data_IF_680552992571
#
_entry.id   IF_680552992571
#
_cell.length_a   1.000
_cell.length_b   1.000
_cell.length_c   1.000
_cell.angle_alpha   90.00
_cell.angle_beta   90.00
_cell.angle_gamma   90.00
#
_symmetry.space_group_name_H-M   'P 1'
#
loop_
_entity.id
_entity.type
_entity.pdbx_description
1 polymer ?
#
# COMPACT_ATOMS: atom_id res chain seq x y z
N UNK A 1 -23.86 15.49 22.29
CA UNK A 1 -24.06 14.57 21.35
C UNK A 1 -22.56 15.09 20.29
N UNK A 2 -22.06 14.52 20.46
CA UNK A 2 -20.48 14.79 19.32
C UNK A 2 -21.04 13.97 18.01
N UNK A 3 -20.86 14.75 17.25
CA UNK A 3 -21.74 14.84 15.66
C UNK A 3 -20.05 14.10 14.99
N UNK A 4 -20.47 13.12 14.53
CA UNK A 4 -19.74 12.35 13.95
C UNK A 4 -18.46 13.05 12.49
N UNK A 5 -17.54 12.86 12.51
CA UNK A 5 -16.54 13.54 11.55
C UNK A 5 -16.61 13.34 9.72
N UNK A 6 -18.00 12.11 10.06
CA UNK A 6 -17.82 11.89 8.66
C UNK A 6 -19.85 12.52 8.33
N UNK A 7 -20.28 13.16 9.18
CA UNK A 7 -21.09 13.64 8.96
C UNK A 7 -21.63 15.01 8.47
N UNK A 8 -20.24 15.59 8.69
CA UNK A 8 -20.32 16.87 8.16
C UNK A 8 -19.26 17.21 6.70
N UNK A 9 -18.80 15.91 6.33
CA UNK A 9 -18.30 15.61 5.08
C UNK A 9 -18.67 14.85 4.10
N UNK A 10 -19.87 14.33 4.90
CA UNK A 10 -21.00 13.40 4.23
C UNK A 10 -21.29 13.84 2.97
N UNK A 11 -22.03 15.52 2.44
CA UNK A 11 -22.46 16.35 1.21
C UNK A 11 -21.02 16.07 0.48
N UNK A 12 -20.03 16.45 0.75
CA UNK A 12 -18.96 16.41 -0.03
C UNK A 12 -18.69 15.55 -0.92
N UNK A 13 -18.27 13.92 0.18
CA UNK A 13 -17.83 12.78 -0.52
C UNK A 13 -18.83 12.07 -1.16
N UNK A 14 -20.23 12.45 -0.79
CA UNK A 14 -21.68 12.07 -1.67
C UNK A 14 -21.53 12.86 -3.53
N UNK A 15 -20.47 14.26 -3.11
CA UNK A 15 -21.02 14.95 -4.73
C UNK A 15 -19.82 14.24 -5.55
N UNK A 16 -18.70 14.14 -4.87
CA UNK A 16 -17.30 13.78 -5.65
C UNK A 16 -17.62 12.20 -6.45
N UNK A 17 -16.57 12.80 -7.26
CA UNK A 17 -16.60 11.09 -8.45
C UNK A 17 -15.45 10.69 -7.72
N UNK A 18 -15.43 9.42 -8.18
CA UNK A 18 -14.25 8.74 -7.70
C UNK A 18 -13.13 8.43 -8.45
N UNK A 19 -13.43 9.67 -9.46
CA UNK A 19 -11.63 10.27 -10.23
C UNK A 19 -10.83 11.28 -9.64
N UNK A 20 -11.81 12.40 -9.07
CA UNK A 20 -11.87 13.17 -8.47
C UNK A 20 -11.06 12.83 -6.91
N UNK A 21 -11.44 11.80 -6.01
CA UNK A 21 -11.21 11.33 -5.01
C UNK A 21 -9.42 10.79 -5.20
N UNK A 22 -9.35 10.21 -6.79
CA UNK A 22 -8.22 9.38 -6.78
C UNK A 22 -7.41 10.42 -7.16
N UNK A 23 -7.28 11.49 -7.43
CA UNK A 23 -6.93 13.08 -8.32
C UNK A 23 -6.31 13.41 -7.15
N UNK A 24 -7.46 13.74 -6.37
CA UNK A 24 -6.49 14.52 -5.50
C UNK A 24 -7.79 14.15 -3.70
N UNK A 25 -6.91 13.37 -2.74
CA UNK A 25 -7.86 13.32 -1.61
C UNK A 25 -8.01 14.14 -0.23
N UNK A 26 -7.91 15.22 -0.82
CA UNK A 26 -8.32 16.36 -0.17
C UNK A 26 -9.42 17.00 -0.59
N UNK A 27 -9.83 16.80 -2.06
CA UNK A 27 -10.97 17.50 -3.23
C UNK A 27 -10.93 18.74 -3.08
N UNK A 28 -9.85 19.24 -3.22
CA UNK A 28 -9.50 20.49 -3.30
C UNK A 28 -9.81 21.13 -2.37
N UNK A 29 -9.53 20.92 -1.03
CA UNK A 29 -8.27 21.34 0.42
C UNK A 29 -10.15 20.95 1.28
N UNK A 30 -11.25 20.86 0.47
CA UNK A 30 -12.62 20.84 0.83
C UNK A 30 -12.66 19.62 2.34
N UNK A 31 -11.54 18.55 2.18
CA UNK A 31 -11.72 17.61 3.58
C UNK A 31 -9.90 17.88 4.46
N UNK A 32 -9.74 19.41 4.35
CA UNK A 32 -8.93 19.74 5.47
C UNK A 32 -9.47 19.67 6.70
N UNK A 33 -8.65 19.14 7.93
CA UNK A 33 -8.87 19.64 9.04
C UNK A 33 -8.28 20.14 9.51
N UNK A 34 -7.26 20.17 9.41
CA UNK A 34 -5.90 21.14 9.77
C UNK A 34 -4.90 21.49 9.09
N UNK A 35 -3.75 22.43 8.99
CA UNK A 35 -2.87 23.24 8.68
C UNK A 35 -1.91 23.58 9.67
N UNK A 36 -0.52 23.43 9.22
CA UNK A 36 0.54 23.70 10.11
C UNK A 36 1.79 24.07 9.14
N UNK A 37 1.89 25.01 8.62
CA UNK A 37 3.05 24.95 8.10
C UNK A 37 2.84 24.54 6.59
N UNK A 38 4.20 23.45 6.29
CA UNK A 38 3.78 22.75 4.55
C UNK A 38 2.87 21.18 4.96
N UNK A 39 2.58 21.08 6.60
CA UNK A 39 2.03 20.08 7.11
C UNK A 39 0.27 19.99 6.70
N UNK A 40 -0.68 19.56 6.64
CA UNK A 40 -1.78 19.18 5.90
C UNK A 40 -2.43 17.97 6.54
N UNK A 41 -3.45 17.80 7.48
CA UNK A 41 -4.16 17.04 7.56
C UNK A 41 -5.53 16.83 7.19
N UNK A 42 -5.88 15.67 6.13
CA UNK A 42 -7.18 15.60 5.37
C UNK A 42 -7.55 14.76 6.26
N UNK A 43 -9.46 14.82 5.73
CA UNK A 43 -10.09 13.83 6.92
C UNK A 43 -10.15 12.62 5.70
N UNK A 44 -10.50 11.58 6.13
CA UNK A 44 -10.89 9.98 5.83
C UNK A 44 -11.30 9.60 6.70
N UNK A 45 -12.63 8.72 6.50
CA UNK A 45 -13.56 7.58 7.13
C UNK A 45 -12.83 6.78 7.87
N UNK A 46 -11.92 6.97 9.30
CA UNK A 46 -11.53 6.09 9.71
C UNK A 46 -11.71 6.32 11.22
N UNK A 47 -12.28 6.56 11.56
CA UNK A 47 -12.77 7.21 13.20
C UNK A 47 -14.07 6.10 13.78
N UNK A 48 -13.88 5.16 12.56
CA UNK A 48 -14.75 3.75 13.54
C UNK A 48 -13.86 3.18 14.65
N UNK A 49 -14.55 2.92 15.50
CA UNK A 49 -13.55 1.70 16.66
C UNK A 49 -14.37 0.62 17.12
N UNK A 50 -13.98 -0.90 16.64
CA UNK A 50 -14.31 -2.35 16.50
C UNK A 50 -14.09 -2.13 18.01
N UNK A 51 -15.09 -2.28 18.66
CA UNK A 51 -15.28 -2.47 20.09
C UNK A 51 -14.62 -3.83 20.66
N UNK A 52 -15.31 -4.65 19.61
CA UNK A 52 -14.65 -5.90 19.87
C UNK A 52 -13.53 -6.37 19.79
N UNK A 53 -12.51 -5.86 19.00
CA UNK A 53 -11.34 -6.18 18.43
C UNK A 53 -10.52 -6.51 19.88
N UNK A 54 -9.75 -7.98 19.19
CA UNK A 54 -8.73 -8.73 19.99
C UNK A 54 -7.49 -7.91 19.57
N UNK A 55 -7.08 -7.50 18.70
CA UNK A 55 -5.50 -6.94 17.71
C UNK A 55 -6.12 -5.62 17.54
N UNK A 56 -4.85 -4.86 17.32
CA UNK A 56 -5.05 -3.60 17.12
C UNK A 56 -4.17 -3.49 16.02
N UNK A 57 -4.14 -3.14 14.68
CA UNK A 57 -3.08 -3.10 13.87
C UNK A 57 -2.61 -1.54 14.03
N UNK A 58 -1.29 -0.48 13.88
CA UNK A 58 -1.06 0.43 14.23
C UNK A 58 -0.06 0.85 12.47
N UNK A 59 -0.41 1.67 11.51
CA UNK A 59 0.23 2.96 10.84
C UNK A 59 0.54 3.65 11.28
N UNK A 60 1.68 4.17 10.15
CA UNK A 60 2.08 5.86 10.70
C UNK A 60 1.03 7.04 10.40
N UNK A 61 0.19 6.97 9.55
CA UNK A 61 -0.81 7.74 9.02
C UNK A 61 -1.49 6.81 7.69
N UNK A 62 -2.61 6.83 7.42
CA UNK A 62 -2.98 6.32 6.34
C UNK A 62 -2.31 6.83 4.86
N UNK A 63 -1.94 6.32 3.83
CA UNK A 63 -1.33 7.10 2.85
C UNK A 63 -2.40 7.43 1.79
N UNK A 64 -1.91 8.15 1.05
CA UNK A 64 -3.24 8.70 -0.01
C UNK A 64 -3.86 7.61 -0.65
N UNK A 65 -3.48 6.50 -1.21
CA UNK A 65 -4.24 5.27 -1.72
C UNK A 65 -4.99 4.51 -0.38
N UNK A 66 -4.97 4.34 0.68
CA UNK A 66 -5.84 3.96 1.45
C UNK A 66 -7.08 5.33 1.79
N UNK A 67 -6.55 6.38 1.73
CA UNK A 67 -7.41 7.41 1.99
C UNK A 67 -8.14 7.79 0.93
N UNK A 68 -7.98 7.45 -0.76
CA UNK A 68 -8.48 7.32 -1.39
C UNK A 68 -9.91 6.15 -1.84
N UNK A 69 -9.13 4.79 -1.53
CA UNK A 69 -9.95 3.67 -1.07
C UNK A 69 -11.23 3.54 -0.03
N UNK A 70 -10.65 4.43 0.88
CA UNK A 70 -11.67 4.46 2.24
C UNK A 70 -12.74 5.46 1.67
N UNK A 71 -12.69 6.77 1.31
CA UNK A 71 -13.36 7.49 0.99
C UNK A 71 -14.61 7.47 0.08
N UNK A 72 -13.53 6.12 -0.92
CA UNK A 72 -14.42 5.79 -2.32
C UNK A 72 -16.03 4.87 -1.69
N UNK A 73 -15.07 3.68 -0.66
CA UNK A 73 -16.08 2.88 -0.42
C UNK A 73 -17.26 3.79 0.60
N UNK A 74 -16.66 5.17 1.41
CA UNK A 74 -17.92 5.72 2.06
C UNK A 74 -18.69 6.37 0.91
N UNK A 75 -18.45 7.15 0.13
CA UNK A 75 -18.73 7.63 -0.89
C UNK A 75 -19.88 6.04 -1.55
N UNK A 76 -19.98 5.48 -1.75
CA UNK A 76 -20.66 4.21 -2.30
C UNK A 76 -21.75 3.84 -1.18
N UNK A 77 -21.29 3.54 -0.06
CA UNK A 77 -22.75 3.33 1.05
C UNK A 77 -23.25 4.42 1.43
N UNK A 78 -22.91 5.65 1.39
CA UNK A 78 -23.82 6.98 1.09
C UNK A 78 -24.32 7.08 0.43
N UNK A 79 -24.24 6.84 -0.93
CA UNK A 79 -25.23 6.63 -2.47
C UNK A 79 -26.33 5.24 -1.89
N UNK A 80 -25.81 4.54 -1.44
CA UNK A 80 -26.21 3.45 -1.38
C UNK A 80 -27.77 3.74 -0.26
N UNK A 81 -27.75 4.54 0.38
CA UNK A 81 -28.91 5.15 1.22
C UNK A 81 -28.46 4.67 2.98
N UNK A 82 -27.06 4.15 2.88
CA UNK A 82 -26.09 3.30 4.14
C UNK A 82 -26.00 4.87 5.55
N UNK A 83 -26.19 4.54 6.91
CA UNK A 83 -26.10 5.11 7.64
C UNK A 83 -24.96 5.39 8.07
N UNK A 84 -24.23 6.80 8.54
CA UNK A 84 -22.82 6.68 9.15
C UNK A 84 -22.10 6.02 10.12
N UNK A 85 -22.71 5.25 10.47
CA UNK A 85 -21.99 3.83 11.35
C UNK A 85 -21.42 2.53 10.44
N UNK A 86 -22.25 2.12 8.97
CA UNK A 86 -22.57 1.13 8.08
C UNK A 86 -21.43 2.17 7.31
N UNK A 87 -21.38 3.01 7.09
CA UNK A 87 -20.62 4.06 5.65
C UNK A 87 -19.00 3.51 6.43
N UNK A 88 -18.38 4.39 7.61
CA UNK A 88 -17.49 4.13 8.40
C UNK A 88 -16.84 2.92 8.70
N UNK A 89 -17.51 1.83 9.09
CA UNK A 89 -17.16 0.59 9.27
C UNK A 89 -17.23 -0.26 8.25
N UNK A 90 -17.15 0.10 6.86
CA UNK A 90 -17.07 -0.48 5.73
C UNK A 90 -15.73 0.46 4.86
N UNK A 91 -15.62 1.61 5.45
CA UNK A 91 -14.92 2.47 4.75
C UNK A 91 -13.63 2.03 5.35
N UNK A 92 -13.53 2.00 6.96
CA UNK A 92 -12.08 1.53 7.81
C UNK A 92 -11.96 0.09 6.99
N UNK A 93 -13.02 -1.19 7.00
CA UNK A 93 -12.15 -2.26 6.64
C UNK A 93 -11.45 -2.12 4.63
N UNK A 94 -12.42 -1.36 3.85
CA UNK A 94 -11.77 -1.50 2.76
C UNK A 94 -10.24 -0.47 2.32
N UNK A 95 -10.59 0.35 2.99
CA UNK A 95 -8.78 1.21 2.90
C UNK A 95 -8.32 0.90 4.17
N UNK A 96 -7.95 0.15 5.21
CA UNK A 96 -7.25 0.02 5.64
C UNK A 96 -5.64 -0.99 5.26
N UNK A 97 -4.93 -0.40 5.22
CA UNK A 97 -3.03 -0.94 4.49
C UNK A 97 -3.62 -1.28 3.15
N UNK A 98 -4.54 -0.86 2.54
CA UNK A 98 -5.24 -1.27 0.79
C UNK A 98 -3.93 -1.24 0.13
N UNK A 99 -4.09 -1.96 -1.10
CA UNK A 99 -2.71 -1.85 -2.21
C UNK A 99 -1.75 -3.18 -1.24
N UNK A 100 -0.78 -3.25 -2.45
CA UNK A 100 -0.03 -3.98 -2.39
C UNK A 100 0.59 -4.51 -0.63
N UNK A 101 0.86 -3.83 0.23
CA UNK A 101 1.09 -4.12 1.52
C UNK A 101 0.32 -4.86 2.42
N UNK A 102 -0.93 -5.05 2.00
CA UNK A 102 -2.20 -6.02 3.12
C UNK A 102 -1.77 -7.06 2.38
N UNK A 103 -1.11 -7.89 1.34
CA UNK A 103 -0.65 -9.06 1.39
C UNK A 103 0.51 -9.29 2.11
N UNK A 104 1.48 -8.46 2.56
CA UNK A 104 2.93 -8.62 3.13
C UNK A 104 2.07 -8.79 4.39
N UNK A 105 1.61 -7.78 4.89
CA UNK A 105 1.21 -7.87 6.61
C UNK A 105 0.42 -9.16 6.94
N UNK A 106 -1.00 -9.74 5.70
CA UNK A 106 -1.32 -10.86 5.98
C UNK A 106 0.07 -12.26 6.21
N UNK A 107 0.92 -12.52 5.44
CA UNK A 107 1.64 -13.26 5.49
C UNK A 107 2.58 -13.02 6.99
N UNK A 108 3.10 -11.79 7.03
CA UNK A 108 3.90 -11.69 8.63
C UNK A 108 2.82 -12.15 9.69
N UNK A 109 1.41 -11.95 9.57
CA UNK A 109 1.03 -12.04 11.18
C UNK A 109 0.24 -13.76 11.09
N UNK A 110 -0.04 -14.31 9.65
CA UNK A 110 -0.17 -15.47 9.65
C UNK A 110 1.23 -15.88 10.16
N UNK A 111 2.37 -15.75 9.41
CA UNK A 111 3.69 -16.46 10.58
C UNK A 111 4.27 -16.42 11.66
N UNK A 112 3.29 -15.38 12.30
CA UNK A 112 3.82 -15.47 13.48
C UNK A 112 2.56 -15.96 14.60
N UNK A 113 1.43 -16.54 13.42
CA UNK A 113 0.49 -17.62 14.66
C UNK A 113 -0.62 -16.85 14.78
N UNK A 114 -0.55 -15.35 14.52
CA UNK A 114 -1.85 -14.42 14.96
C UNK A 114 -3.05 -15.49 14.88
N UNK A 115 -3.14 -16.06 13.33
CA UNK A 115 -4.84 -16.55 12.87
C UNK A 115 -5.37 -17.90 13.92
N UNK A 116 -4.06 -18.49 14.33
CA UNK A 116 -4.53 -19.77 15.21
C UNK A 116 -4.59 -19.20 16.34
N UNK A 117 -4.65 -17.99 16.94
CA UNK A 117 -4.64 -17.43 18.34
C UNK A 117 -6.75 -16.65 18.03
N UNK A 118 -6.79 -16.50 16.87
CA UNK A 118 -7.91 -16.18 16.49
C UNK A 118 -8.71 -16.97 15.94
N UNK A 119 -8.62 -17.93 15.82
CA UNK A 119 -9.44 -19.24 15.72
C UNK A 119 -9.80 -19.14 13.61
N UNK A 120 -8.91 -18.49 13.12
CA UNK A 120 -9.69 -18.29 12.27
C UNK A 120 -8.03 -18.97 10.61
N UNK A 121 -8.66 -18.91 9.47
CA UNK A 121 -7.65 -19.88 8.39
C UNK A 121 -6.79 -18.83 8.03
N UNK A 122 -6.46 -17.54 7.83
CA UNK A 122 -5.71 -16.90 7.72
C UNK A 122 -6.24 -15.34 8.35
N UNK A 123 -5.34 -14.22 9.06
CA UNK A 123 -5.58 -13.27 9.11
C UNK A 123 -6.18 -12.33 7.97
N UNK A 124 -5.94 -12.70 6.40
CA UNK A 124 -6.23 -12.08 5.54
C UNK A 124 -8.26 -11.86 5.64
N UNK A 125 -8.69 -12.66 6.85
CA UNK A 125 -10.02 -12.88 6.93
C UNK A 125 -10.18 -11.32 7.99
N UNK A 126 -9.62 -10.70 8.35
CA UNK A 126 -9.35 -9.47 9.46
C UNK A 126 -9.92 -8.53 8.52
N UNK A 127 -9.73 -8.30 6.74
CA UNK A 127 -10.43 -7.82 6.45
C UNK A 127 -11.45 -8.12 5.52
N UNK A 128 -12.30 -9.07 5.58
CA UNK A 128 -13.80 -9.24 5.08
C UNK A 128 -14.40 -9.94 6.75
N UNK A 129 -15.03 -11.69 6.78
CA UNK A 129 -15.69 -12.11 7.24
C UNK A 129 -15.44 -11.93 9.12
N UNK A 130 -14.12 -11.49 9.45
CA UNK A 130 -13.36 -11.54 10.63
C UNK A 130 -13.33 -10.05 10.99
N UNK A 131 -13.77 -8.94 10.64
CA UNK A 131 -13.02 -7.78 10.56
C UNK A 131 -13.78 -7.12 12.27
N UNK A 132 -14.37 -7.80 12.54
CA UNK A 132 -14.76 -7.61 14.17
C UNK A 132 -13.60 -8.17 15.27
N UNK A 133 -12.95 -8.95 14.62
CA UNK A 133 -11.31 -9.29 15.42
C UNK A 133 -10.48 -8.52 15.88
N UNK A 134 -10.08 -7.34 14.86
CA UNK A 134 -9.47 -6.31 14.34
C UNK A 134 -9.93 -5.02 14.42
N UNK A 135 -9.04 -4.35 15.02
CA UNK A 135 -9.09 -2.56 14.64
C UNK A 135 -8.01 -2.23 14.08
N UNK A 136 -8.41 -1.75 12.66
CA UNK A 136 -7.17 -0.81 11.96
C UNK A 136 -6.76 0.34 12.28
N UNK A 137 -6.17 1.13 12.05
CA UNK A 137 -5.59 2.46 13.11
C UNK A 137 -4.14 3.21 12.51
N UNK A 138 -3.66 3.98 12.81
CA UNK A 138 -2.66 4.82 12.76
C UNK A 138 -2.22 5.56 13.72
N UNK A 139 -1.01 6.15 14.11
CA UNK A 139 -0.59 6.61 14.91
C UNK A 139 -1.26 7.84 14.55
N UNK A 140 -1.18 8.96 13.40
CA UNK A 140 -2.37 9.57 13.07
C UNK A 140 -3.24 8.98 12.25
N UNK A 141 -4.51 9.75 12.95
CA UNK A 141 -5.55 8.44 12.55
C UNK A 141 -5.92 8.68 10.99
N UNK A 142 -6.06 10.32 10.76
CA UNK A 142 -6.21 10.63 9.45
C UNK A 142 -5.41 10.87 8.45
N UNK A 143 -4.83 10.86 6.94
CA UNK A 143 -4.01 11.09 6.20
C UNK A 143 -2.92 12.59 6.34
N UNK A 144 -2.20 12.42 6.53
CA UNK A 144 -0.89 13.19 7.01
C UNK A 144 -0.05 13.54 5.34
N UNK A 145 -0.51 14.91 4.96
CA UNK A 145 0.52 14.91 3.57
C UNK A 145 1.75 16.79 3.78
N UNK A 146 2.58 15.87 3.61
CA UNK A 146 3.66 17.71 3.68
C UNK A 146 4.21 17.66 1.86
N UNK A 147 3.59 18.53 1.04
CA UNK A 147 3.65 19.29 -0.07
C UNK A 147 3.06 18.79 -0.87
N UNK A 148 1.77 17.96 -0.52
CA UNK A 148 0.74 17.00 -0.85
C UNK A 148 1.44 15.88 -1.06
N UNK A 149 2.66 15.53 0.11
CA UNK A 149 3.25 14.01 -0.52
C UNK A 149 3.08 13.23 0.69
N UNK A 150 2.68 11.71 1.13
CA UNK A 150 2.47 11.47 2.39
C UNK A 150 3.78 11.71 3.31
N UNK A 151 3.21 11.63 4.37
CA UNK A 151 3.93 11.97 5.39
C UNK A 151 4.87 10.90 6.05
N UNK A 152 5.87 10.77 6.48
CA UNK A 152 6.85 9.24 6.71
C UNK A 152 7.60 9.16 7.85
N UNK A 153 7.26 10.37 8.56
CA UNK A 153 7.58 10.59 10.01
C UNK A 153 8.30 11.38 10.69
N UNK A 154 8.35 12.47 9.79
CA UNK A 154 9.68 13.48 9.63
C UNK A 154 8.30 14.62 9.39
N UNK A 155 8.35 16.23 10.26
CA UNK A 155 8.79 16.30 11.67
C UNK A 155 7.96 15.03 12.14
N UNK A 156 8.98 15.15 13.36
CA UNK A 156 8.27 13.87 14.82
C UNK A 156 6.80 14.26 15.16
N UNK A 157 6.10 13.18 15.33
CA UNK A 157 4.53 13.16 15.43
C UNK A 157 4.56 13.51 16.78
N UNK A 158 5.31 13.00 17.70
CA UNK A 158 5.17 13.44 19.25
C UNK A 158 5.96 14.64 19.19
N UNK A 159 6.50 15.48 18.58
CA UNK A 159 7.10 16.44 19.02
C UNK A 159 6.46 18.19 18.57
N UNK A 160 5.74 17.31 17.45
CA UNK A 160 5.20 18.46 16.87
C UNK A 160 3.92 18.53 17.04
N UNK A 161 3.87 19.93 17.61
CA UNK A 161 2.31 20.02 18.82
C UNK A 161 0.86 19.79 17.52
N UNK A 162 0.73 20.39 16.62
CA UNK A 162 -0.63 19.94 15.36
C UNK A 162 0.01 18.16 15.02
N UNK A 163 1.03 17.71 15.13
CA UNK A 163 0.39 16.28 14.76
C UNK A 163 0.05 15.35 16.48
N UNK A 164 0.72 16.32 17.47
CA UNK A 164 0.90 15.69 18.94
C UNK A 164 -0.92 15.33 19.01
N UNK A 165 -1.42 17.02 18.85
CA UNK A 165 -3.27 17.03 19.25
C UNK A 165 -4.05 15.37 18.59
N UNK A 166 -3.00 14.98 17.40
CA UNK A 166 -4.27 13.76 16.78
C UNK A 166 -3.47 12.36 17.56
N UNK A 167 -2.44 12.19 18.24
CA UNK A 167 -2.23 11.27 19.14
C UNK A 167 -2.82 11.40 20.45
N UNK A 168 -3.42 12.61 20.68
CA UNK A 168 -4.08 12.91 22.05
C UNK A 168 -5.62 12.58 21.98
N UNK A 169 -5.84 13.35 20.90
CA UNK A 169 -7.47 13.21 20.33
C UNK A 169 -7.82 12.10 19.83
N UNK A 170 -7.04 11.21 19.30
CA UNK A 170 -7.40 10.20 18.59
C UNK A 170 -6.80 8.69 18.65
N UNK A 171 -5.64 8.60 19.17
CA UNK A 171 -5.12 7.45 19.39
C UNK A 171 -5.39 7.13 20.82
N UNK A 172 -4.96 7.96 21.63
CA UNK A 172 -5.28 7.90 23.27
C UNK A 172 -6.90 7.08 23.10
N UNK A 173 -7.52 8.05 22.45
CA UNK A 173 -9.39 7.70 22.73
C UNK A 173 -9.66 5.94 22.41
N UNK A 174 -9.05 5.51 21.12
CA UNK A 174 -8.71 4.47 20.54
C UNK A 174 -8.68 3.68 21.91
N UNK A 175 -7.01 3.72 22.66
CA UNK A 175 -6.53 2.90 23.50
C UNK A 175 -7.23 3.03 24.74
N UNK A 176 -8.18 4.10 25.15
CA UNK A 176 -9.21 3.69 26.07
C UNK A 176 -10.09 2.57 25.79
N UNK A 177 -10.11 2.66 24.59
CA UNK A 177 -11.77 1.92 23.96
C UNK A 177 -11.10 0.66 24.10
N UNK A 178 -10.22 -0.05 23.63
CA UNK A 178 -9.51 -1.27 23.60
C UNK A 178 -8.63 -1.71 24.24
N UNK A 179 -8.45 -1.77 25.60
CA UNK A 179 -7.32 -1.56 26.95
C UNK A 179 -7.21 -3.70 26.87
N UNK A 180 -7.89 -4.45 26.61
CA UNK A 180 -7.62 -6.10 26.51
C UNK A 180 -6.84 -6.35 25.42
N UNK A 181 -6.85 -5.33 23.93
CA UNK A 181 -6.22 -5.85 22.70
C UNK A 181 -5.04 -5.71 22.63
N UNK A 182 -4.16 -6.65 22.02
CA UNK A 182 -2.88 -6.80 21.66
C UNK A 182 -2.75 -5.77 20.33
N UNK A 183 -1.79 -4.78 20.74
CA UNK A 183 -1.53 -3.29 19.89
C UNK A 183 -0.18 -3.96 19.23
N UNK A 184 -0.27 -4.25 17.95
CA UNK A 184 1.13 -4.22 16.84
C UNK A 184 1.43 -2.89 16.03
N UNK A 185 2.67 -2.71 16.41
CA UNK A 185 2.84 -1.36 15.11
C UNK A 185 3.56 -1.85 14.71
N UNK A 186 3.63 -1.46 13.18
CA UNK A 186 3.99 -1.41 11.81
C UNK A 186 4.98 -0.36 11.71
N UNK A 187 5.99 -0.99 12.62
CA UNK A 187 7.65 -0.35 12.20
C UNK A 187 7.74 0.78 13.02
N UNK A 188 8.96 1.51 12.78
CA UNK A 188 9.28 1.78 14.10
C UNK A 188 8.79 3.37 14.23
N UNK A 189 8.40 4.32 13.16
CA UNK A 189 7.48 5.32 13.49
C UNK A 189 6.15 5.17 14.17
N UNK A 190 5.73 3.88 13.67
CA UNK A 190 3.75 3.85 14.45
C UNK A 190 4.61 3.26 15.80
N UNK A 191 5.45 2.44 16.06
CA UNK A 191 6.22 1.71 17.43
C UNK A 191 6.22 3.20 18.20
N UNK A 192 6.74 4.75 17.91
CA UNK A 192 7.04 5.90 18.52
C UNK A 192 5.97 6.56 18.93
N UNK A 193 4.79 6.63 18.23
CA UNK A 193 3.73 6.88 18.58
C UNK A 193 2.71 6.05 19.47
N UNK A 194 3.02 4.74 19.76
CA UNK A 194 1.94 4.04 20.76
C UNK A 194 3.29 4.19 22.21
N UNK A 195 4.41 4.46 21.93
CA UNK A 195 5.08 4.42 23.08
C UNK A 195 5.01 5.79 23.90
N UNK A 196 4.39 6.54 23.29
CA UNK A 196 4.31 8.04 23.93
C UNK A 196 2.88 7.91 24.19
N UNK A 197 1.72 6.50 24.02
CA UNK A 197 0.58 7.11 24.61
C UNK A 197 1.16 6.29 25.80
N UNK A 198 1.54 4.89 25.53
CA UNK A 198 1.95 4.33 26.75
C UNK A 198 2.54 5.31 27.92
N UNK A 199 3.71 6.29 27.48
CA UNK A 199 4.01 7.02 28.50
C UNK A 199 2.91 8.35 28.85
N UNK A 200 1.57 8.48 28.43
CA UNK A 200 0.60 8.78 28.98
C UNK A 200 -0.35 7.96 29.61
N UNK A 201 0.02 7.04 30.18
CA UNK A 201 -0.86 5.71 31.00
C UNK A 201 -1.79 5.66 30.17
N UNK A 202 -2.33 5.92 28.85
CA UNK A 202 -3.59 5.16 28.10
C UNK A 202 -3.08 4.09 27.82
N UNK A 203 -2.16 3.16 27.47
CA UNK A 203 -2.06 2.03 27.22
C UNK A 203 -0.81 1.07 28.34
N UNK A 204 -1.54 -0.14 28.52
CA UNK A 204 -0.22 -1.01 29.24
C UNK A 204 0.35 -1.26 28.08
N UNK A 205 1.69 -1.50 28.65
CA UNK A 205 3.29 -1.29 27.82
C UNK A 205 3.00 -3.40 27.72
N UNK A 206 2.36 -3.82 28.50
CA UNK A 206 2.62 -5.16 28.26
C UNK A 206 1.69 -5.73 26.92
N UNK A 207 0.72 -4.95 26.79
CA UNK A 207 -0.31 -4.74 25.64
C UNK A 207 0.41 -4.81 23.87
N UNK A 208 1.43 -4.00 23.72
CA UNK A 208 2.06 -3.32 22.73
C UNK A 208 2.81 -4.52 21.89
N UNK A 209 3.40 -4.80 21.10
CA UNK A 209 3.86 -5.72 20.05
C UNK A 209 4.93 -4.50 19.36
N UNK A 210 6.35 -4.37 19.56
CA UNK A 210 6.62 -3.71 18.29
C UNK A 210 6.74 -4.79 16.95
N UNK A 211 6.34 -4.21 15.99
CA UNK A 211 6.59 -5.09 14.50
C UNK A 211 6.84 -4.54 13.23
N UNK A 212 7.33 -5.38 12.03
CA UNK A 212 7.51 -4.30 10.86
C UNK A 212 6.21 -3.89 10.18
N UNK A 213 6.78 -2.86 9.28
CA UNK A 213 6.09 -2.61 8.13
C UNK A 213 6.41 -2.56 7.24
N UNK A 214 5.55 -3.59 5.92
CA UNK A 214 5.25 -4.30 5.15
C UNK A 214 5.46 -3.37 3.71
N UNK A 215 6.29 -2.11 3.68
CA UNK A 215 6.07 -1.01 2.75
C UNK A 215 7.08 -1.66 2.04
N UNK A 216 6.43 -0.83 0.04
CA UNK A 216 8.07 -1.39 -0.97
C UNK A 216 9.41 -0.96 -0.45
N UNK A 217 9.50 -0.18 0.54
CA UNK A 217 11.21 0.00 0.59
C UNK A 217 11.62 -1.01 1.76
N UNK A 218 10.91 -2.02 1.89
CA UNK A 218 11.42 -2.94 3.33
C UNK A 218 11.47 -4.57 2.73
N UNK A 219 10.77 -4.96 1.38
CA UNK A 219 10.86 -5.98 0.90
C UNK A 219 11.44 -7.03 1.24
N UNK A 220 13.39 -6.78 1.42
CA UNK A 220 13.94 -7.92 2.15
C UNK A 220 13.79 -8.02 3.33
N UNK A 221 13.46 -6.87 4.18
CA UNK A 221 13.20 -7.29 5.96
C UNK A 221 11.69 -8.38 5.71
N UNK A 222 11.29 -8.26 4.78
CA UNK A 222 9.93 -8.67 4.86
C UNK A 222 10.02 -10.82 4.11
N UNK A 223 10.87 -10.53 3.59
CA UNK A 223 11.05 -11.49 3.04
C UNK A 223 12.50 -12.65 3.74
N UNK A 224 12.92 -12.31 4.72
CA UNK A 224 13.98 -12.44 5.74
C UNK A 224 12.42 -12.87 7.11
N UNK A 225 11.68 -12.07 7.08
CA UNK A 225 10.86 -12.41 8.40
C UNK A 225 10.77 -13.67 8.02
N UNK A 226 9.38 -13.94 7.15
CA UNK A 226 9.30 -15.29 6.24
C UNK A 226 9.86 -16.27 5.77
N UNK A 227 11.24 -15.72 5.98
CA UNK A 227 12.52 -17.40 5.52
C UNK A 227 11.71 -17.62 4.22
N UNK A 228 11.26 -16.74 3.39
CA UNK A 228 11.28 -16.55 2.18
C UNK A 228 12.41 -16.05 0.84
N UNK A 229 13.28 -15.19 1.85
CA UNK A 229 13.97 -14.34 0.89
C UNK A 229 15.43 -15.07 1.49
N UNK A 230 16.47 -14.19 0.73
CA UNK A 230 18.06 -14.18 0.97
C UNK A 230 18.75 -15.09 2.56
N UNK A 231 19.32 -16.28 2.46
CA UNK A 231 19.56 -16.57 3.91
C UNK A 231 20.38 -14.89 4.69
N UNK A 232 20.60 -15.43 5.87
CA UNK A 232 21.46 -14.03 6.84
C UNK A 232 22.63 -13.86 5.86
N UNK A 233 23.39 -14.85 5.40
CA UNK A 233 24.86 -14.08 5.23
C UNK A 233 24.46 -13.46 3.44
N UNK A 234 23.55 -13.68 3.23
CA UNK A 234 23.25 -13.02 1.72
C UNK A 234 22.57 -11.70 1.84
N UNK A 235 22.22 -11.41 3.01
CA UNK A 235 21.26 -9.86 3.30
C UNK A 235 22.38 -8.29 3.21
N UNK A 236 21.64 -7.87 2.58
CA UNK A 236 22.23 -6.65 2.21
C UNK A 236 22.26 -5.64 3.51
N UNK A 237 23.47 -4.83 3.63
CA UNK A 237 23.86 -4.15 4.70
C UNK A 237 22.69 -2.92 5.67
N UNK A 238 21.78 -2.48 4.85
CA UNK A 238 20.58 -2.23 5.12
C UNK A 238 19.15 -3.16 5.83
N UNK A 239 19.65 -4.51 5.89
CA UNK A 239 18.71 -5.34 6.71
C UNK A 239 19.49 -5.94 7.59
N UNK A 240 19.37 -5.46 9.05
CA UNK A 240 19.81 -6.27 10.47
C UNK A 240 19.19 -7.37 10.44
N UNK A 241 19.55 -8.37 10.36
CA UNK A 241 18.81 -10.40 10.63
C UNK A 241 19.10 -10.08 12.17
N UNK A 242 19.60 -9.40 12.93
CA UNK A 242 19.23 -9.61 14.12
C UNK A 242 17.93 -8.64 14.95
N UNK A 243 17.92 -7.94 14.26
CA UNK A 243 16.85 -6.88 14.53
C UNK A 243 15.70 -7.58 13.96
N UNK A 244 15.55 -7.95 13.02
CA UNK A 244 14.11 -9.09 12.30
C UNK A 244 13.92 -10.49 13.13
N UNK A 245 14.54 -11.06 13.20
CA UNK A 245 14.70 -12.44 14.11
C UNK A 245 14.63 -11.26 16.04
N UNK A 246 14.74 -10.79 16.37
CA UNK A 246 14.47 -10.72 17.45
C UNK A 246 12.84 -9.92 17.55
N UNK A 247 12.39 -9.14 16.37
CA UNK A 247 11.25 -8.32 16.27
C UNK A 247 9.95 -9.83 15.73
N UNK A 248 10.73 -11.02 15.48
CA UNK A 248 10.04 -12.15 14.89
C UNK A 248 9.61 -12.61 16.06
N UNK A 249 10.30 -12.30 17.29
CA UNK A 249 10.72 -13.77 18.23
C UNK A 249 9.53 -12.78 19.13
N UNK A 250 10.09 -11.81 19.32
CA UNK A 250 8.62 -10.89 20.44
C UNK A 250 7.77 -11.01 19.77
N UNK A 251 7.08 -11.08 18.44
CA UNK A 251 6.01 -11.28 18.32
C UNK A 251 5.34 -12.47 18.11
N UNK A 252 5.84 -13.39 18.17
CA UNK A 252 5.35 -14.43 18.41
C UNK A 252 5.17 -14.65 19.75
N UNK A 253 5.88 -13.89 20.79
CA UNK A 253 5.47 -14.84 21.95
C UNK A 253 4.45 -13.58 22.70
N UNK A 254 4.23 -12.47 22.10
CA UNK A 254 2.70 -11.84 22.62
C UNK A 254 1.96 -12.15 21.80
N UNK A 255 1.89 -12.90 20.65
CA UNK A 255 0.71 -13.37 19.93
C UNK A 255 0.20 -14.69 21.03
N UNK A 256 1.65 -15.69 21.36
CA UNK A 256 0.84 -15.98 21.94
C UNK A 256 0.13 -16.05 23.54
N UNK A 257 0.21 -15.13 23.82
CA UNK A 257 -0.33 -14.33 25.39
C UNK A 257 -1.77 -13.70 24.68
N UNK A 258 -2.25 -13.99 23.85
CA UNK A 258 -3.72 -13.77 22.90
C UNK A 258 -4.85 -15.60 23.64
N UNK A 259 -5.25 -15.05 24.34
CA UNK A 259 -6.48 -16.13 24.89
C UNK A 259 -6.82 -16.74 23.45
N UNK A 260 -6.91 -18.46 22.87
CA UNK A 260 -7.76 -18.44 21.69
C UNK A 260 -9.14 -18.17 21.78
N UNK A 261 -9.77 -18.19 20.96
CA UNK A 261 -11.05 -17.71 21.11
C UNK A 261 -11.95 -19.34 21.40
N UNK A 262 -12.49 -19.60 22.55
CA UNK A 262 -13.00 -20.23 22.79
C UNK A 262 -13.99 -20.75 21.67
N UNK A 263 -14.35 -22.29 21.92
CA UNK A 263 -15.13 -22.59 20.33
C UNK A 263 -16.25 -22.10 21.60
N UNK A 264 -17.22 -21.72 21.71
CA UNK A 264 -18.75 -21.60 22.14
C UNK A 264 -19.87 -20.78 21.36
N UNK A 265 -20.33 -20.88 20.88
CA UNK A 265 -21.19 -20.34 20.54
C UNK A 265 -21.00 -19.37 18.94
N UNK A 266 -21.09 -19.63 17.83
CA UNK A 266 -21.92 -18.86 16.63
C UNK A 266 -23.27 -18.50 16.90
N UNK A 267 -23.41 -17.41 17.34
CA UNK A 267 -25.15 -17.34 17.13
C UNK A 267 -25.00 -16.39 16.03
N UNK A 268 -25.43 -17.20 14.92
CA UNK A 268 -25.66 -16.66 14.00
C UNK A 268 -26.71 -15.53 14.00
N UNK A 269 -26.93 -14.16 13.74
CA UNK A 269 -27.52 -13.73 13.17
C UNK A 269 -27.59 -13.28 12.25
N UNK A 270 -28.37 -13.95 11.11
CA UNK A 270 -28.81 -14.17 9.37
C UNK A 270 -29.59 -12.90 9.79
N UNK A 271 -29.48 -11.94 8.92
CA UNK A 271 -30.28 -10.95 8.20
C UNK A 271 -29.96 -11.37 7.13
N UNK A 272 -30.62 -11.49 5.48
CA UNK A 272 -30.40 -12.05 4.32
C UNK A 272 -30.20 -10.28 3.80
N UNK A 273 -29.07 -10.57 2.60
CA UNK A 273 -29.10 -9.35 1.58
C UNK A 273 -29.27 -10.58 0.36
N UNK A 274 -30.24 -10.24 -0.81
CA UNK A 274 -29.83 -11.53 -1.63
C UNK A 274 -28.67 -12.07 -2.65
N UNK A 275 -28.96 -13.15 -2.52
CA UNK A 275 -27.51 -13.78 -3.89
C UNK A 275 -27.38 -13.28 -5.45
N UNK A 276 -26.89 -12.97 -5.69
CA UNK A 276 -25.98 -13.03 -7.26
C UNK A 276 -25.21 -14.23 -7.24
N UNK A 277 -25.66 -15.33 -7.73
CA UNK A 277 -25.25 -16.74 -8.40
C UNK A 277 -23.71 -16.36 -9.49
N UNK A 278 -23.04 -16.95 -9.18
CA UNK A 278 -21.86 -17.14 -10.41
C UNK A 278 -20.77 -17.98 -10.40
N UNK A 279 -21.20 -19.45 -11.31
CA UNK A 279 -21.19 -20.81 -11.62
C UNK A 279 -19.44 -20.96 -11.10
N UNK A 280 -19.45 -21.77 -10.75
CA UNK A 280 -17.97 -22.62 -10.58
C UNK A 280 -17.18 -22.79 -11.68
N UNK A 281 -16.27 -23.23 -12.35
CA UNK A 281 -15.52 -24.16 -13.32
C UNK A 281 -14.16 -25.17 -12.48
N UNK A 282 -14.29 -26.34 -13.72
CA UNK A 282 -14.02 -27.25 -12.48
C UNK A 282 -12.20 -27.66 -12.27
N UNK A 283 -12.18 -28.56 -11.41
CA UNK A 283 -10.73 -29.38 -10.53
C UNK A 283 -10.04 -29.77 -11.44
N UNK A 284 -9.05 -29.88 -11.18
CA UNK A 284 -7.89 -30.54 -11.87
C UNK A 284 -6.59 -31.01 -11.10
N UNK A 285 -6.30 -32.07 -10.43
CA UNK A 285 -5.87 -32.41 -9.52
C UNK A 285 -4.07 -31.82 -9.34
N UNK A 286 -3.56 -31.55 -8.43
CA UNK A 286 -2.31 -31.54 -7.85
C UNK A 286 -1.56 -32.63 -8.01
N UNK A 287 -0.54 -32.03 -8.97
CA UNK A 287 0.35 -33.11 -9.37
C UNK A 287 1.99 -32.32 -8.26
N UNK A 288 2.52 -33.03 -7.28
CA UNK A 288 3.73 -32.54 -6.27
C UNK A 288 4.99 -32.61 -7.43
N UNK A 289 5.69 -31.74 -7.45
CA UNK A 289 7.52 -31.87 -8.60
C UNK A 289 8.24 -31.19 -7.46
N UNK A 290 9.33 -31.71 -6.93
CA UNK A 290 9.97 -31.79 -5.78
C UNK A 290 11.08 -30.52 -5.90
N UNK A 291 11.84 -30.32 -5.11
CA UNK A 291 12.59 -29.36 -4.68
C UNK A 291 13.52 -30.15 -5.09
N UNK A 292 14.41 -28.98 -6.22
CA UNK A 292 15.80 -28.88 -6.36
C UNK A 292 15.71 -27.46 -7.01
N UNK A 293 17.25 -26.70 -6.64
CA UNK A 293 17.57 -25.42 -7.35
C UNK A 293 17.26 -24.32 -7.18
N UNK A 294 17.03 -23.37 -5.95
CA UNK A 294 17.20 -21.77 -7.03
C UNK A 294 17.65 -20.95 -5.65
N UNK A 295 19.32 -20.52 -5.81
CA UNK A 295 19.64 -19.43 -5.34
C UNK A 295 19.35 -18.73 -6.43
N UNK A 296 18.27 -17.90 -6.74
CA UNK A 296 18.41 -17.24 -7.83
C UNK A 296 17.51 -15.88 -7.34
N UNK A 297 18.65 -14.74 -8.01
CA UNK A 297 18.00 -13.63 -8.57
C UNK A 297 16.70 -12.96 -8.98
N UNK A 298 16.10 -12.02 -8.50
CA UNK A 298 15.18 -11.53 -9.39
C UNK A 298 14.73 -11.65 -10.36
N UNK A 299 13.94 -12.96 -10.64
CA UNK A 299 13.11 -13.76 -12.02
C UNK A 299 12.71 -13.00 -12.93
N UNK A 300 13.03 -12.68 -13.90
CA UNK A 300 12.04 -12.07 -14.78
C UNK A 300 10.37 -12.48 -15.02
N UNK A 301 9.68 -11.59 -14.60
CA UNK A 301 7.87 -12.33 -14.13
C UNK A 301 7.38 -13.03 -15.83
N UNK A 302 6.69 -13.90 -15.97
CA UNK A 302 6.00 -14.29 -17.43
C UNK A 302 5.39 -12.96 -17.94
N UNK A 303 4.57 -12.48 -17.47
CA UNK A 303 4.55 -11.28 -18.30
C UNK A 303 5.73 -10.43 -18.59
N UNK A 304 6.69 -9.78 -18.06
CA UNK A 304 8.18 -9.41 -18.38
C UNK A 304 8.47 -10.01 -19.42
N UNK A 305 8.52 -11.60 -19.08
CA UNK A 305 9.45 -12.02 -20.51
C UNK A 305 8.43 -11.95 -21.45
N UNK A 306 7.08 -12.35 -21.80
CA UNK A 306 6.49 -12.22 -22.88
C UNK A 306 6.86 -10.43 -23.73
N UNK A 307 6.73 -10.05 -22.56
CA UNK A 307 6.58 -8.46 -23.38
C UNK A 307 7.85 -8.41 -23.93
N UNK A 308 9.15 -8.89 -23.04
CA UNK A 308 10.55 -8.74 -23.90
C UNK A 308 10.82 -9.63 -25.23
N UNK A 309 9.67 -10.82 -25.23
CA UNK A 309 10.22 -11.56 -26.49
C UNK A 309 9.36 -10.75 -27.44
N UNK A 310 7.99 -10.13 -27.14
CA UNK A 310 7.52 -9.43 -28.11
C UNK A 310 8.35 -7.98 -28.75
N UNK A 311 8.98 -7.12 -27.91
CA UNK A 311 10.06 -6.22 -28.19
C UNK A 311 10.79 -6.42 -29.73
N UNK A 312 12.04 -8.15 -29.10
CA UNK A 312 13.37 -8.55 -29.27
C UNK A 312 12.37 -8.82 -30.78
N UNK A 313 11.51 -9.40 -30.99
CA UNK A 313 10.53 -10.06 -32.23
C UNK A 313 10.13 -8.92 -33.20
N UNK A 314 10.19 -7.61 -32.73
CA UNK A 314 10.11 -6.40 -33.60
C UNK A 314 10.99 -5.80 -34.07
N UNK A 315 11.34 -5.54 -35.72
CA UNK A 315 12.38 -5.73 -35.78
C UNK A 315 12.41 -3.67 -35.92
N UNK A 316 11.68 -3.33 -35.66
CA UNK A 316 11.65 -1.51 -35.44
C UNK A 316 12.78 -1.30 -33.99
N UNK A 317 13.07 -2.07 -32.94
CA UNK A 317 13.67 -2.46 -32.35
C UNK A 317 15.35 -2.75 -31.86
N UNK A 318 16.20 -2.25 -31.40
CA UNK A 318 17.50 -2.77 -30.79
C UNK A 318 17.42 -2.82 -29.57
N UNK A 319 18.28 -4.23 -28.70
CA UNK A 319 18.24 -4.25 -27.86
C UNK A 319 19.86 -3.24 -27.07
N UNK A 320 19.38 -2.07 -26.45
CA UNK A 320 20.31 -1.18 -26.41
C UNK A 320 20.80 -0.88 -24.25
N UNK A 321 22.05 -1.59 -24.29
CA UNK A 321 23.16 -2.09 -22.61
C UNK A 321 21.74 -2.64 -22.10
N UNK A 322 22.69 -4.16 -22.81
CA UNK A 322 22.07 -5.30 -22.20
C UNK A 322 22.43 -5.92 -20.71
N UNK A 323 22.59 -5.06 -19.97
CA UNK A 323 23.80 -5.52 -18.62
C UNK A 323 22.02 -5.61 -17.30
N UNK A 324 21.42 -5.42 -17.29
CA UNK A 324 20.56 -5.32 -16.25
C UNK A 324 19.31 -6.35 -16.65
N UNK A 325 19.83 -7.11 -15.20
CA UNK A 325 18.99 -8.63 -14.83
C UNK A 325 17.36 -8.19 -14.62
N UNK A 326 17.26 -7.08 -14.15
CA UNK A 326 15.91 -6.38 -13.92
C UNK A 326 14.63 -5.78 -14.88
N UNK A 327 15.41 -4.87 -16.15
CA UNK A 327 15.18 -4.25 -16.56
C UNK A 327 15.59 -4.03 -18.18
N UNK A 328 14.64 -3.99 -19.21
CA UNK A 328 15.13 -4.17 -20.49
C UNK A 328 14.95 -3.19 -21.21
N UNK A 329 15.88 -2.27 -21.88
CA UNK A 329 16.35 -0.95 -22.40
C UNK A 329 16.49 -1.53 -23.76
N UNK A 330 15.97 -0.73 -24.53
CA UNK A 330 15.66 -0.45 -26.18
C UNK A 330 15.70 0.56 -26.47
N UNK A 331 16.33 0.78 -27.87
CA UNK A 331 16.48 1.89 -29.41
C UNK A 331 15.39 1.48 -29.97
N UNK A 332 14.82 2.41 -30.69
CA UNK A 332 14.08 2.51 -31.96
C UNK A 332 15.32 2.78 -32.87
N UNK A 333 15.50 2.22 -33.65
CA UNK A 333 15.97 2.20 -35.09
C UNK A 333 16.53 2.79 -36.05
N UNK A 334 14.74 3.69 -36.22
CA UNK A 334 14.61 5.02 -36.95
C UNK A 334 15.02 5.96 -36.42
N UNK A 335 14.66 5.92 -35.06
CA UNK A 335 14.80 7.53 -34.61
C UNK A 335 15.61 7.31 -33.53
N UNK A 336 16.24 6.29 -33.04
CA UNK A 336 17.20 6.38 -32.12
C UNK A 336 16.25 6.82 -30.77
N UNK A 337 15.10 6.23 -30.78
CA UNK A 337 14.34 7.30 -29.50
C UNK A 337 14.47 5.99 -28.24
N UNK A 338 15.53 5.81 -27.18
CA UNK A 338 15.65 5.25 -26.06
C UNK A 338 14.45 4.63 -25.06
N UNK A 339 14.05 3.75 -24.77
CA UNK A 339 12.70 3.43 -23.52
C UNK A 339 13.13 2.29 -23.09
N UNK A 340 12.72 2.36 -21.60
CA UNK A 340 13.48 1.24 -21.08
C UNK A 340 12.00 0.46 -20.31
N UNK A 341 11.72 -0.66 -19.89
CA UNK A 341 10.21 -1.26 -19.00
C UNK A 341 11.39 -2.45 -18.12
N UNK A 342 10.51 -2.44 -17.02
CA UNK A 342 10.77 -3.63 -15.72
C UNK A 342 10.35 -4.68 -16.17
N UNK A 343 10.92 -5.81 -15.75
CA UNK A 343 10.24 -7.39 -16.15
C UNK A 343 10.54 -8.05 -15.20
N UNK A 344 10.29 -7.30 -13.88
CA UNK A 344 10.17 -8.55 -12.57
C UNK A 344 9.19 -8.37 -11.82
N UNK A 345 7.99 -7.08 -12.32
CA UNK A 345 6.97 -7.24 -11.70
C UNK A 345 6.21 -7.96 -11.61
N UNK A 346 5.37 -8.96 -11.28
CA UNK A 346 4.38 -9.97 -11.80
C UNK A 346 2.73 -9.93 -12.46
N UNK A 347 2.19 -8.52 -11.53
CA UNK A 347 0.89 -8.11 -12.62
C UNK A 347 0.89 -7.19 -13.26
N UNK A 348 1.91 -6.12 -12.94
CA UNK A 348 1.98 -5.13 -14.19
C UNK A 348 3.25 -4.83 -14.50
N UNK A 349 3.83 -4.33 -16.26
CA UNK A 349 5.07 -4.08 -16.40
C UNK A 349 5.19 -2.27 -16.65
N UNK A 350 5.98 -1.53 -16.13
CA UNK A 350 6.24 -0.27 -16.49
C UNK A 350 7.35 -0.05 -17.78
N UNK A 351 6.66 0.98 -18.02
CA UNK A 351 6.96 1.37 -19.53
C UNK A 351 7.75 3.01 -18.77
N UNK A 352 8.93 3.10 -19.47
CA UNK A 352 9.14 4.41 -19.18
C UNK A 352 9.81 4.84 -20.81
N UNK A 353 9.20 5.82 -21.26
CA UNK A 353 9.39 6.12 -22.83
C UNK A 353 9.24 8.06 -22.38
N UNK A 354 10.96 8.64 -23.55
CA UNK A 354 10.93 9.93 -23.79
C UNK A 354 9.50 10.74 -23.79
N UNK A 355 8.94 11.92 -22.83
CA UNK A 355 8.34 12.40 -23.21
C UNK A 355 8.09 13.79 -24.01
N UNK A 356 7.48 13.80 -25.21
CA UNK A 356 7.42 14.03 -26.17
C UNK A 356 5.51 14.63 -26.78
N UNK A 357 5.58 15.99 -27.30
CA UNK A 357 3.93 16.18 -28.11
C UNK A 357 3.93 15.20 -29.13
N UNK A 358 4.61 14.31 -29.80
CA UNK A 358 4.45 13.50 -30.74
C UNK A 358 4.22 12.09 -30.32
N UNK A 359 4.86 11.86 -29.73
CA UNK A 359 4.64 10.13 -28.48
C UNK A 359 3.45 10.38 -28.01
N UNK A 360 3.27 11.69 -27.29
CA UNK A 360 1.84 12.00 -26.77
C UNK A 360 0.63 11.56 -27.57
N UNK A 361 0.60 12.54 -28.60
CA UNK A 361 -0.26 12.74 -29.78
C UNK A 361 -0.85 11.33 -30.60
N UNK A 362 0.51 10.73 -30.36
CA UNK A 362 0.89 8.71 -31.45
C UNK A 362 0.07 8.22 -30.05
N UNK A 363 0.19 7.82 -28.41
CA UNK A 363 -0.16 7.24 -27.78
C UNK A 363 -1.66 7.37 -27.45
N UNK A 364 -2.32 8.84 -27.21
CA UNK A 364 -3.77 9.60 -27.42
C UNK A 364 -4.20 8.91 -28.73
N UNK A 365 -3.72 8.84 -29.69
CA UNK A 365 -4.45 8.18 -31.16
C UNK A 365 -5.04 6.70 -30.94
N UNK A 366 -3.96 6.10 -30.39
CA UNK A 366 -4.33 4.37 -29.92
C UNK A 366 -5.21 4.38 -28.69
N UNK A 367 -5.91 5.04 -28.23
CA UNK A 367 -6.33 5.27 -26.68
C UNK A 367 -5.33 4.66 -25.62
N UNK A 368 -4.04 5.48 -25.67
CA UNK A 368 -3.97 5.52 -24.50
C UNK A 368 -3.30 6.47 -24.04
N UNK A 369 -4.54 7.32 -22.72
CA UNK A 369 -3.98 8.31 -22.25
C UNK A 369 -2.96 8.45 -21.16
N UNK A 370 -2.32 9.57 -21.28
CA UNK A 370 -1.02 9.61 -20.33
C UNK A 370 -1.27 10.46 -19.33
N UNK A 371 -1.49 10.18 -17.88
CA UNK A 371 -1.96 11.26 -16.82
C UNK A 371 -0.76 11.51 -16.03
N UNK A 372 0.40 11.18 -16.26
CA UNK A 372 1.51 12.11 -15.24
C UNK A 372 3.01 11.81 -16.26
N UNK A 373 3.37 13.15 -15.93
CA UNK A 373 5.14 13.40 -16.52
C UNK A 373 5.78 12.97 -15.24
N UNK A 374 6.89 11.95 -15.83
CA UNK A 374 7.94 11.90 -14.73
C UNK A 374 9.00 12.56 -15.15
N UNK A 375 9.46 14.03 -14.13
CA UNK A 375 10.64 15.10 -14.60
C UNK A 375 12.23 14.24 -13.97
N UNK A 376 13.19 14.47 -14.52
CA UNK A 376 14.67 14.85 -13.84
C UNK A 376 14.35 15.20 -12.59
N UNK A 377 15.39 14.83 -11.44
CA UNK A 377 15.53 15.39 -10.57
C UNK A 377 17.19 15.98 -10.17
N UNK A 378 17.59 17.48 -9.96
CA UNK A 378 16.51 18.63 -9.75
C UNK A 378 15.93 18.40 -11.43
N UNK A 379 14.97 19.14 -11.60
CA UNK A 379 14.16 19.69 -12.64
C UNK A 379 14.97 21.03 -13.77
N UNK A 380 15.25 20.62 -14.69
CA UNK A 380 16.27 21.37 -15.29
C UNK A 380 15.78 22.64 -15.60
N UNK A 381 14.16 23.07 -15.21
CA UNK A 381 13.30 23.79 -15.79
C UNK A 381 13.21 25.17 -14.47
N UNK A 382 12.98 24.14 -13.34
CA UNK A 382 12.73 24.67 -11.69
C UNK A 382 13.85 23.55 -10.87
N UNK A 383 14.52 24.04 -10.33
CA UNK A 383 15.76 22.71 -9.58
C UNK A 383 14.74 23.12 -8.15
N UNK A 384 14.00 23.93 -8.40
CA UNK A 384 12.98 23.57 -6.79
C UNK A 384 11.89 23.03 -6.49
N UNK A 385 11.76 21.66 -7.71
CA UNK A 385 10.42 21.36 -7.96
C UNK A 385 11.32 19.98 -7.88
N UNK A 386 10.69 18.87 -6.58
CA UNK A 386 10.86 17.64 -6.82
C UNK A 386 10.80 16.54 -7.86
N UNK A 387 12.03 16.27 -8.41
CA UNK A 387 12.01 15.21 -9.66
C UNK A 387 12.26 13.78 -9.20
N UNK A 388 12.54 13.09 -10.48
CA UNK A 388 12.70 11.41 -10.26
C UNK A 388 13.88 11.40 -9.54
N UNK A 389 13.78 10.86 -8.24
CA UNK A 389 14.85 9.70 -7.88
C UNK A 389 14.31 8.38 -8.19
N UNK A 390 15.38 7.62 -9.60
CA UNK A 390 14.90 6.57 -10.24
C UNK A 390 16.89 5.74 -10.74
N UNK A 391 16.37 4.84 -10.49
CA UNK A 391 17.90 4.39 -11.31
C UNK A 391 17.87 4.15 -13.00
N UNK A 392 16.77 4.87 -13.42
CA UNK A 392 16.85 5.38 -14.71
C UNK A 392 17.87 6.51 -15.19
N UNK A 393 18.33 7.32 -13.65
CA UNK A 393 19.53 8.00 -14.14
C UNK A 393 20.72 7.86 -14.45
N UNK A 394 21.35 6.05 -14.69
CA UNK A 394 21.94 5.50 -14.70
C UNK A 394 22.03 5.03 -16.03
N UNK A 395 20.56 5.56 -17.03
CA UNK A 395 20.91 5.89 -18.57
C UNK A 395 20.93 6.99 -19.38
N UNK A 396 22.24 7.18 -19.68
CA UNK A 396 22.50 8.90 -19.97
C UNK A 396 21.17 9.60 -21.11
N UNK A 397 20.26 8.64 -21.58
CA UNK A 397 19.48 8.92 -22.58
C UNK A 397 18.22 9.24 -22.17
N UNK A 398 18.28 8.71 -20.55
CA UNK A 398 16.73 9.06 -19.42
C UNK A 398 16.90 9.75 -18.93
N UNK A 399 18.02 10.18 -18.09
CA UNK A 399 18.34 10.39 -17.50
C UNK A 399 17.76 12.05 -16.22
N UNK A 400 17.90 12.88 -17.64
CA UNK A 400 17.80 14.02 -17.85
C UNK A 400 16.51 14.45 -18.44
N UNK A 401 15.96 13.63 -18.69
CA UNK A 401 14.61 13.24 -19.87
C UNK A 401 13.26 13.15 -19.02
N UNK A 402 12.15 14.53 -19.67
CA UNK A 402 10.92 13.61 -18.87
C UNK A 402 10.31 12.80 -19.40
N UNK A 403 9.58 11.70 -18.74
CA UNK A 403 9.41 10.39 -19.48
C UNK A 403 8.13 10.23 -18.69
N UNK A 404 7.11 9.36 -19.92
CA UNK A 404 5.78 8.75 -19.31
C UNK A 404 6.14 7.77 -18.72
N UNK A 405 5.37 7.44 -17.41
CA UNK A 405 5.70 6.22 -17.03
C UNK A 405 4.56 5.55 -17.24
N UNK A 406 4.05 4.54 -18.34
CA UNK A 406 2.45 3.79 -18.67
C UNK A 406 3.09 2.37 -18.25
N UNK A 407 1.76 2.23 -17.37
CA UNK A 407 1.64 0.71 -16.93
C UNK A 407 0.99 0.12 -17.44
N UNK A 408 1.27 -1.34 -17.83
CA UNK A 408 0.80 -2.22 -19.16
C UNK A 408 0.36 -3.56 -18.00
N UNK A 409 -0.12 -4.41 -18.45
CA UNK A 409 -0.75 -5.78 -17.46
C UNK A 409 -0.86 -6.88 -18.58
N UNK A 410 -0.76 -6.64 -20.04
CA UNK A 410 -0.76 -7.77 -20.58
C UNK A 410 0.39 -6.96 -22.21
N UNK A 411 1.01 -8.21 -22.82
CA UNK A 411 1.34 -7.87 -24.12
C UNK A 411 1.18 -7.06 -24.86
N UNK A 412 -0.50 -7.32 -25.31
CA UNK A 412 -1.66 -6.38 -26.36
C UNK A 412 -1.42 -5.00 -25.87
N UNK A 413 -1.24 -4.65 -24.47
CA UNK A 413 -1.32 -2.96 -23.82
C UNK A 413 0.28 -2.90 -24.43
N UNK A 414 1.36 -3.61 -24.35
CA UNK A 414 2.86 -3.04 -24.76
C UNK A 414 2.68 -2.93 -25.83
N UNK A 415 2.38 -4.18 -26.93
CA UNK A 415 2.37 -3.77 -28.58
C UNK A 415 1.88 -2.65 -29.10
N UNK A 416 0.49 -2.23 -28.29
CA UNK A 416 0.05 -0.84 -28.53
C UNK A 416 1.19 0.32 -28.45
N UNK A 417 1.63 0.61 -27.40
CA UNK A 417 2.32 1.83 -26.56
C UNK A 417 3.95 1.50 -27.84
N UNK A 418 4.19 0.31 -27.92
CA UNK A 418 5.57 0.19 -28.74
C UNK A 418 5.14 0.57 -29.97
N UNK A 419 3.72 0.42 -30.66
CA UNK A 419 3.27 1.25 -31.91
C UNK A 419 3.36 2.56 -31.94
N UNK A 420 3.09 3.36 -31.10
CA UNK A 420 3.17 4.64 -30.27
C UNK A 420 4.79 5.10 -30.65
N UNK A 421 5.65 4.68 -30.79
CA UNK A 421 7.88 4.91 -30.89
C UNK A 421 7.51 5.44 -32.13
N UNK A 422 8.64 6.18 -32.46
CA UNK A 422 8.68 6.63 -33.58
C UNK A 422 10.03 6.21 -34.76
#
# INVERSE_FOLDING_TARGET
MNTSMIARFRPVIAAASEREIREDITLGGKLILSEDGPLQVSYAPFEHVVATARVVIVGITPGQHQAAEALIEARRQIQAGADDATALAAAKVHGSFSGAMRDGLVAMLDEVGLHDRLGIPTCARLWDTHSHLAHFTSALRYPVLIGGENYIGTPSMTRTAALRSYLEGCLVEEARALPDAIWISCGSTAAKGLAWVVKQGALDPERVCFGLHPSPSSVERVQYFLGTGRPRAELSVKTDPDIIDAIKRTMICKVAELAPVSSGAVQSSTTPTPAIAKAAPPSTPKNKVSKATKRERKVPSRLGLDIQAAVAADPRFQEHRPEKLYRCIYRTRRSGTVFAFERVTLDFIRFWIPASPAIEAALTSKGIVVSKISRPNPSASDPTLYGRHSALKAIPELKDEALFPITVTSVGQALVILGALP
#
